data_IF_777299565179
#
_entry.id   IF_777299565179
#
_cell.length_a   1.000
_cell.length_b   1.000
_cell.length_c   1.000
_cell.angle_alpha   90.00
_cell.angle_beta   90.00
_cell.angle_gamma   90.00
#
_symmetry.space_group_name_H-M   'P 1'
#
loop_
_entity.id
_entity.type
_entity.pdbx_description
1 polymer ?
#
# COMPACT_ATOMS: atom_id res chain seq x y z
N UNK A 1 -9.40 -18.71 17.58
CA UNK A 1 -9.58 -17.20 18.63
C UNK A 1 -10.89 -17.17 18.88
N UNK A 2 -10.65 -16.77 19.96
CA UNK A 2 -11.94 -16.02 20.92
C UNK A 2 -12.33 -14.80 20.45
N UNK A 3 -13.65 -14.03 20.46
CA UNK A 3 -13.88 -12.79 20.49
C UNK A 3 -13.20 -11.52 20.74
N UNK A 4 -12.99 -11.59 22.42
CA UNK A 4 -12.22 -10.51 23.19
C UNK A 4 -10.48 -10.73 22.32
N UNK A 5 -9.73 -12.03 21.81
CA UNK A 5 -9.46 -12.22 21.21
C UNK A 5 -9.25 -11.18 20.04
N UNK A 6 -10.00 -11.29 18.93
CA UNK A 6 -10.31 -10.67 17.53
C UNK A 6 -10.37 -8.54 18.09
N UNK A 7 -11.29 -8.89 18.95
CA UNK A 7 -11.42 -7.04 19.55
C UNK A 7 -9.77 -6.63 19.30
N UNK A 8 -9.35 -7.17 20.48
CA UNK A 8 -8.12 -6.34 21.01
C UNK A 8 -6.63 -6.82 20.49
N UNK A 9 -6.61 -7.62 19.49
CA UNK A 9 -5.50 -7.62 18.22
C UNK A 9 -5.88 -7.35 16.87
N UNK A 10 -6.75 -7.75 16.23
CA UNK A 10 -7.06 -7.35 15.01
C UNK A 10 -7.82 -5.82 15.10
N UNK A 11 -8.74 -5.40 15.71
CA UNK A 11 -9.53 -4.26 15.73
C UNK A 11 -8.69 -3.08 15.43
N UNK A 12 -7.76 -2.62 16.44
CA UNK A 12 -7.27 -1.93 16.76
C UNK A 12 -6.05 -1.52 14.69
N UNK A 13 -6.14 -2.62 14.36
CA UNK A 13 -5.55 -2.54 13.24
C UNK A 13 -6.12 -2.22 11.56
N UNK A 14 -7.42 -1.95 11.89
CA UNK A 14 -8.43 -1.51 11.03
C UNK A 14 -7.82 -0.24 10.38
N UNK A 15 -7.36 1.31 10.66
CA UNK A 15 -6.72 2.22 10.50
C UNK A 15 -5.62 1.75 9.74
N UNK A 16 -4.97 1.04 9.81
CA UNK A 16 -3.68 0.74 9.03
C UNK A 16 -3.59 -0.06 8.45
N UNK A 17 -4.62 -1.04 8.22
CA UNK A 17 -5.11 -2.12 7.22
C UNK A 17 -6.09 -0.67 5.90
N UNK A 18 -6.70 -0.36 5.91
CA UNK A 18 -7.57 0.82 5.16
C UNK A 18 -6.07 1.96 4.65
N UNK A 19 -5.34 2.48 5.59
CA UNK A 19 -3.92 3.18 5.06
C UNK A 19 -3.24 2.65 3.95
N UNK A 20 -2.80 1.31 4.28
CA UNK A 20 -2.17 0.21 3.32
C UNK A 20 -2.94 -0.01 2.13
N UNK A 21 -3.99 -0.25 2.72
CA UNK A 21 -5.24 -0.91 1.48
C UNK A 21 -5.04 0.52 -0.03
N UNK A 22 -5.60 1.70 1.02
CA UNK A 22 -5.33 2.91 0.13
C UNK A 22 -4.04 2.99 -0.72
N UNK A 23 -3.18 2.82 -0.16
CA UNK A 23 -1.90 3.22 -1.15
C UNK A 23 -1.00 2.19 -1.50
N UNK A 24 -1.71 0.88 -1.96
CA UNK A 24 -1.84 -0.18 -3.27
C UNK A 24 -3.03 0.25 -4.22
N UNK A 25 -4.42 0.65 -3.69
CA UNK A 25 -5.26 0.75 -4.52
C UNK A 25 -5.74 1.81 -5.16
N UNK A 26 -4.91 2.69 -4.42
CA UNK A 26 -5.18 4.05 -4.83
C UNK A 26 -6.74 4.89 -4.99
N UNK A 27 -7.47 3.82 -4.31
CA UNK A 27 -9.13 4.15 -3.93
C UNK A 27 -9.47 4.11 -2.89
N UNK A 28 -10.07 5.05 -2.17
CA UNK A 28 -10.28 5.09 -0.71
C UNK A 28 -11.77 3.94 -0.80
N UNK A 29 -12.94 3.51 -1.82
CA UNK A 29 -13.35 2.98 -1.72
C UNK A 29 -13.16 1.45 -1.73
N UNK A 30 -12.33 0.94 -2.70
CA UNK A 30 -11.63 0.10 -3.13
C UNK A 30 -11.13 -0.77 -1.71
N UNK A 31 -10.46 0.22 -1.19
CA UNK A 31 -9.48 -0.04 0.39
C UNK A 31 -10.33 -0.04 1.34
N UNK A 32 -11.73 0.72 1.54
CA UNK A 32 -12.47 0.09 2.61
C UNK A 32 -13.53 -1.17 2.15
N UNK A 33 -13.93 -1.23 1.33
CA UNK A 33 -14.51 -2.89 0.32
C UNK A 33 -13.13 -3.88 0.97
N UNK A 34 -11.73 -3.88 0.73
CA UNK A 34 -10.88 -4.95 1.06
C UNK A 34 -10.80 -4.88 2.48
N UNK A 35 -10.77 -4.01 2.99
CA UNK A 35 -10.19 -4.34 4.82
C UNK A 35 -12.03 -4.77 5.15
N UNK A 36 -13.04 -4.71 5.02
CA UNK A 36 -14.03 -4.79 5.32
C UNK A 36 -14.48 -6.30 4.90
N UNK A 37 -14.35 -6.47 3.51
CA UNK A 37 -14.09 -8.20 3.13
C UNK A 37 -13.15 -8.94 4.30
N UNK A 38 -12.11 -8.57 4.49
CA UNK A 38 -11.01 -9.37 5.18
C UNK A 38 -11.29 -9.66 6.87
N UNK A 39 -12.36 -8.22 7.14
CA UNK A 39 -12.39 -8.18 8.51
C UNK A 39 -13.76 -9.20 8.85
N UNK A 40 -14.77 -9.24 8.02
CA UNK A 40 -15.26 -10.10 7.92
C UNK A 40 -15.04 -11.60 7.83
N UNK A 41 -14.51 -11.89 6.85
CA UNK A 41 -13.58 -13.54 6.93
C UNK A 41 -13.05 -13.49 8.02
N UNK A 42 -12.35 -13.22 8.52
CA UNK A 42 -11.43 -12.84 9.62
C UNK A 42 -12.15 -13.78 11.03
N UNK A 43 -13.11 -12.46 11.21
CA UNK A 43 -14.38 -12.73 12.51
C UNK A 43 -15.33 -13.61 11.63
N UNK A 44 -15.77 -14.71 10.78
CA UNK A 44 -16.35 -15.50 10.49
C UNK A 44 -15.38 -17.19 10.14
N UNK A 45 -13.81 -16.81 10.45
CA UNK A 45 -12.96 -18.08 10.59
C UNK A 45 -12.22 -17.78 11.50
N UNK A 46 -12.66 -16.95 12.37
CA UNK A 46 -12.02 -16.99 13.90
C UNK A 46 -11.54 -17.76 14.57
N UNK A 47 -12.45 -18.76 14.62
CA UNK A 47 -12.63 -19.99 15.79
C UNK A 47 -11.57 -21.05 15.27
N UNK A 48 -11.23 -20.93 13.89
CA UNK A 48 -9.95 -22.16 13.18
C UNK A 48 -8.90 -21.65 12.83
N UNK A 49 -8.65 -19.87 13.42
CA UNK A 49 -7.62 -19.21 12.57
C UNK A 49 -6.45 -19.47 14.27
N UNK A 50 -5.90 -19.86 13.63
CA UNK A 50 -4.30 -19.74 14.38
C UNK A 50 -3.58 -18.83 14.20
N UNK A 51 -3.48 -18.43 15.36
CA UNK A 51 -2.69 -16.62 14.81
C UNK A 51 -1.32 -16.80 15.29
N UNK A 52 -0.33 -16.10 14.07
CA UNK A 52 1.05 -16.21 13.95
C UNK A 52 1.41 -15.44 15.53
N UNK A 53 2.98 -15.54 15.62
CA UNK A 53 3.16 -14.62 16.93
C UNK A 53 3.12 -13.23 16.72
N UNK A 54 3.40 -12.72 15.15
CA UNK A 54 2.94 -11.39 14.74
C UNK A 54 1.47 -11.18 13.96
N UNK A 55 0.48 -11.17 14.64
CA UNK A 55 -0.68 -10.56 14.19
C UNK A 55 -0.66 -9.49 13.38
N UNK A 56 0.18 -8.55 13.67
CA UNK A 56 0.04 -7.50 12.83
C UNK A 56 0.37 -7.67 11.38
N UNK A 57 1.74 -8.14 11.36
CA UNK A 57 2.59 -9.07 9.88
C UNK A 57 1.36 -10.07 9.38
N UNK A 58 1.05 -10.85 9.53
CA UNK A 58 -0.13 -11.17 9.33
C UNK A 58 -1.47 -10.86 8.94
N UNK A 59 -2.26 -9.89 9.38
CA UNK A 59 -2.91 -9.02 8.67
C UNK A 59 -2.45 -8.20 7.36
N UNK A 60 -1.63 -7.45 7.70
CA UNK A 60 -1.29 -6.75 6.66
C UNK A 60 -0.82 -8.19 5.36
N UNK A 61 -0.11 -8.72 5.63
CA UNK A 61 0.00 -9.32 4.40
C UNK A 61 -1.19 -10.49 3.79
N UNK A 62 -2.09 -10.41 4.25
CA UNK A 62 -3.39 -10.89 4.04
C UNK A 62 -4.45 -9.40 3.19
N UNK A 63 -4.00 -8.28 3.99
CA UNK A 63 -4.49 -6.98 3.10
C UNK A 63 -4.08 -6.51 1.93
N UNK A 64 -2.24 -7.17 1.75
CA UNK A 64 -1.70 -7.04 0.45
C UNK A 64 -1.99 -7.77 -0.63
N UNK A 65 -2.13 -9.18 -0.37
CA UNK A 65 -2.97 -10.38 -0.40
C UNK A 65 -3.75 -10.08 -1.90
N UNK A 66 -5.09 -9.67 -0.86
CA UNK A 66 -6.32 -8.98 -1.49
C UNK A 66 -6.17 -7.87 -2.24
N UNK A 67 -5.28 -6.54 -2.02
CA UNK A 67 -4.92 -6.05 -2.91
C UNK A 67 -4.37 -6.06 -4.10
N UNK A 68 -3.61 -7.22 -4.27
CA UNK A 68 -2.86 -7.81 -5.74
C UNK A 68 -3.40 -8.34 -6.40
N UNK A 69 -4.45 -8.94 -5.81
CA UNK A 69 -5.43 -10.06 -6.22
C UNK A 69 -6.67 -8.91 -6.93
N UNK A 70 -6.95 -8.20 -6.42
CA UNK A 70 -7.72 -7.10 -6.73
C UNK A 70 -7.50 -6.31 -8.25
N UNK A 71 -5.72 -5.95 -7.99
CA UNK A 71 -5.22 -5.37 -9.59
C UNK A 71 -5.14 -6.22 -10.19
N UNK A 72 -4.45 -7.16 -9.98
CA UNK A 72 -4.75 -8.53 -11.29
C UNK A 72 -5.99 -9.00 -11.60
N UNK A 73 -6.68 -8.49 -11.22
CA UNK A 73 -8.76 -8.67 -12.28
C UNK A 73 -8.47 -7.84 -12.65
N UNK A 74 -8.42 -6.51 -11.66
CA UNK A 74 -8.63 -5.09 -12.76
C UNK A 74 -7.35 -5.18 -14.47
N UNK A 75 -6.17 -5.85 -14.27
CA UNK A 75 -5.41 -6.05 -15.29
C UNK A 75 -6.17 -6.65 -16.07
N UNK A 76 -6.17 -7.73 -15.89
CA UNK A 76 -7.12 -9.00 -16.50
C UNK A 76 -8.17 -8.57 -17.35
N UNK A 77 -9.23 -7.68 -16.88
CA UNK A 77 -10.74 -6.89 -17.40
C UNK A 77 -9.70 -5.72 -18.43
N UNK A 78 -9.22 -5.23 -18.48
CA UNK A 78 -8.71 -4.05 -18.93
C UNK A 78 -7.96 -5.06 -20.61
N UNK A 79 -7.11 -6.10 -20.12
CA UNK A 79 -6.62 -6.61 -21.20
C UNK A 79 -8.07 -7.38 -22.19
N UNK A 80 -9.16 -7.96 -21.33
CA UNK A 80 -10.21 -8.31 -22.03
C UNK A 80 -11.08 -7.46 -23.03
N UNK A 81 -11.34 -6.43 -22.38
CA UNK A 81 -11.79 -4.86 -23.20
C UNK A 81 -10.97 -4.66 -23.93
N UNK A 82 -9.47 -4.22 -24.01
CA UNK A 82 -8.54 -4.21 -25.17
C UNK A 82 -8.41 -4.94 -25.86
N UNK A 83 -8.89 -6.16 -26.01
CA UNK A 83 -8.96 -7.26 -26.80
C UNK A 83 -10.11 -7.22 -27.63
N UNK A 84 -11.01 -6.54 -27.13
CA UNK A 84 -12.52 -5.88 -27.27
C UNK A 84 -12.76 -5.15 -28.57
N UNK A 85 -11.32 -3.76 -28.06
CA UNK A 85 -11.41 -2.44 -28.44
C UNK A 85 -10.06 -2.45 -28.89
N UNK A 86 -9.76 -1.88 -30.46
CA UNK A 86 -8.41 -1.47 -30.51
C UNK A 86 -8.95 -0.11 -30.43
N UNK A 87 -8.32 1.07 -29.73
CA UNK A 87 -7.83 2.01 -29.17
C UNK A 87 -8.46 2.51 -28.30
N UNK A 88 -8.31 2.67 -26.96
CA UNK A 88 -8.01 4.37 -26.03
C UNK A 88 -6.71 3.71 -25.18
N UNK A 89 -6.10 5.40 -25.44
CA UNK A 89 -5.17 5.94 -24.45
C UNK A 89 -5.39 5.40 -22.76
N UNK A 90 -4.73 4.76 -21.82
CA UNK A 90 -4.73 5.18 -20.43
C UNK A 90 -4.68 6.67 -20.06
N UNK A 91 -6.20 7.43 -20.02
CA UNK A 91 -5.86 8.42 -19.43
C UNK A 91 -5.71 8.58 -17.54
N UNK A 92 -3.99 8.55 -17.28
CA UNK A 92 -4.11 8.44 -16.19
C UNK A 92 -4.25 10.02 -15.49
N UNK A 93 -5.34 9.71 -14.13
CA UNK A 93 -5.93 10.70 -13.44
C UNK A 93 -5.01 11.81 -13.21
N UNK A 94 -4.12 12.74 -13.57
CA UNK A 94 -3.52 13.48 -12.96
C UNK A 94 -4.87 14.57 -12.25
N UNK A 95 -4.35 14.66 -11.35
CA UNK A 95 -5.18 15.30 -10.23
C UNK A 95 -3.96 16.71 -10.21
N UNK A 96 -4.36 17.72 -11.16
CA UNK A 96 -3.77 18.56 -10.64
C UNK A 96 -4.48 20.05 -9.89
N UNK A 97 -4.11 19.88 -8.42
CA UNK A 97 -4.67 20.74 -7.40
C UNK A 97 -3.46 21.04 -6.23
N UNK A 98 -3.33 22.77 -6.20
CA UNK A 98 -1.94 23.33 -5.20
C UNK A 98 -1.80 22.12 -4.57
N UNK A 99 -0.25 22.83 -4.66
CA UNK A 99 0.51 21.47 -3.90
C UNK A 99 0.78 21.82 -2.24
N UNK A 100 0.17 20.86 -1.28
CA UNK A 100 0.11 21.22 -0.02
C UNK A 100 1.52 19.97 0.11
N UNK A 101 2.76 20.18 1.12
CA UNK A 101 3.70 19.05 1.67
C UNK A 101 2.95 17.57 1.29
N UNK A 102 1.59 17.31 1.42
CA UNK A 102 1.57 16.02 1.74
C UNK A 102 1.36 15.85 0.12
N UNK A 103 0.77 16.22 -0.93
CA UNK A 103 0.51 15.80 -2.03
C UNK A 103 1.73 15.82 -2.64
N UNK A 104 3.13 16.16 -2.59
CA UNK A 104 4.79 16.48 -3.09
C UNK A 104 4.39 15.13 -2.00
N UNK A 105 4.87 14.69 -1.44
CA UNK A 105 5.17 13.32 -0.50
C UNK A 105 4.28 12.38 -1.10
N UNK A 106 3.31 12.38 -1.62
CA UNK A 106 2.20 11.29 -2.17
C UNK A 106 2.29 11.29 -3.70
N UNK A 107 2.74 11.76 -4.25
CA UNK A 107 3.34 11.56 -5.88
C UNK A 107 4.60 11.21 -5.80
N UNK A 108 5.71 11.77 -4.82
CA UNK A 108 7.01 10.90 -4.43
C UNK A 108 7.10 9.28 -4.39
N UNK A 109 6.39 9.04 -3.34
CA UNK A 109 5.62 8.18 -2.81
C UNK A 109 5.29 6.96 -4.10
N UNK A 110 4.58 7.56 -5.05
CA UNK A 110 3.65 6.92 -6.19
C UNK A 110 4.58 7.16 -7.49
N UNK A 111 5.87 7.41 -7.38
CA UNK A 111 6.80 7.28 -8.24
C UNK A 111 8.12 6.32 -7.80
N UNK A 112 8.14 5.90 -6.78
CA UNK A 112 9.12 4.40 -6.14
C UNK A 112 8.34 3.41 -7.38
N UNK A 113 9.23 2.33 -7.14
CA UNK A 113 9.32 1.06 -7.40
C UNK A 113 8.04 0.54 -6.15
N UNK A 114 7.19 -0.67 -6.97
CA UNK A 114 6.36 -0.94 -6.07
C UNK A 114 6.81 -1.60 -4.51
N UNK A 115 7.75 -2.23 -4.64
CA UNK A 115 7.92 -3.27 -3.38
C UNK A 115 8.99 -1.98 -2.66
N UNK A 116 9.91 -0.51 -3.02
CA UNK A 116 9.99 0.04 -2.22
C UNK A 116 9.00 0.86 -1.87
N UNK A 117 7.79 1.16 -2.27
CA UNK A 117 6.71 2.11 -1.89
C UNK A 117 6.23 0.90 -0.88
N UNK A 118 5.96 -0.18 -0.85
CA UNK A 118 5.50 -0.52 0.07
C UNK A 118 6.54 -1.09 1.63
N UNK A 119 7.69 -0.88 1.26
CA UNK A 119 8.63 -1.46 2.41
C UNK A 119 8.45 0.18 3.01
N UNK A 120 8.98 1.08 2.55
CA UNK A 120 8.75 2.42 3.20
C UNK A 120 7.22 2.89 3.52
N UNK A 121 6.34 2.57 2.85
CA UNK A 121 5.10 2.92 3.63
C UNK A 121 4.64 2.20 5.37
N UNK A 122 5.23 0.48 5.12
CA UNK A 122 5.21 -0.17 6.35
C UNK A 122 6.25 0.01 7.76
N UNK A 123 7.32 1.08 6.97
CA UNK A 123 8.54 1.43 7.51
C UNK A 123 7.95 2.85 8.61
N UNK A 124 8.24 3.74 7.84
CA UNK A 124 8.16 5.17 8.11
C UNK A 124 6.65 6.05 7.90
N UNK A 125 5.07 4.79 8.13
CA UNK A 125 4.31 5.48 8.26
C UNK A 125 3.09 4.74 9.16
N UNK A 126 3.90 3.23 8.62
CA UNK A 126 3.02 2.20 9.78
C UNK A 126 4.03 2.23 11.15
N UNK A 127 4.96 2.28 10.63
CA UNK A 127 5.89 1.87 12.31
C UNK A 127 7.14 0.75 12.32
N UNK A 128 6.54 -0.36 11.40
CA UNK A 128 6.54 -1.67 11.58
C UNK A 128 7.94 -2.45 11.76
N UNK A 129 8.63 -2.96 12.93
CA UNK A 129 9.74 -3.68 12.77
C UNK A 129 10.18 -4.22 11.67
N UNK A 130 11.33 -4.32 11.25
CA UNK A 130 12.21 -4.80 10.27
C UNK A 130 11.49 -6.34 10.13
N UNK A 131 11.56 -7.48 10.76
CA UNK A 131 11.00 -8.34 10.92
C UNK A 131 9.62 -8.44 11.18
N UNK A 132 8.79 -7.83 10.92
CA UNK A 132 7.17 -8.35 10.25
C UNK A 132 7.16 -7.82 9.16
N UNK A 133 8.00 -6.58 8.46
CA UNK A 133 8.07 -6.30 7.32
C UNK A 133 8.69 -7.00 6.43
N UNK A 134 9.32 -8.18 6.59
CA UNK A 134 10.33 -9.04 5.74
C UNK A 134 8.88 -10.05 5.96
N UNK A 135 7.93 -10.30 6.75
CA UNK A 135 6.70 -11.40 6.80
C UNK A 135 5.68 -10.90 5.71
N UNK A 136 5.79 -9.49 5.94
CA UNK A 136 4.36 -9.09 5.25
C UNK A 136 4.84 -9.02 3.35
N UNK A 137 6.06 -8.68 3.32
CA UNK A 137 6.90 -8.92 1.94
C UNK A 137 7.22 -9.85 1.45
N UNK A 138 7.26 -11.24 2.20
CA UNK A 138 8.04 -12.47 1.71
C UNK A 138 9.27 -12.26 1.86
N UNK A 139 10.35 -11.64 2.48
CA UNK A 139 11.69 -12.03 2.01
C UNK A 139 12.19 -11.54 3.48
N UNK A 140 13.56 -12.01 3.50
CA UNK A 140 14.58 -11.71 4.79
C UNK A 140 14.27 -10.48 5.05
N UNK A 141 15.01 -10.31 6.61
CA UNK A 141 15.49 -8.71 7.11
C UNK A 141 16.31 -7.79 6.37
N UNK A 142 17.61 -8.51 5.90
CA UNK A 142 18.57 -8.34 4.71
C UNK A 142 18.24 -7.29 3.75
N UNK A 143 17.34 -8.06 2.89
CA UNK A 143 16.73 -7.47 1.76
C UNK A 143 15.63 -6.95 2.53
N UNK A 144 14.68 -6.39 3.27
CA UNK A 144 14.02 -5.29 3.57
C UNK A 144 15.10 -4.34 4.28
N UNK A 145 16.11 -3.93 4.60
CA UNK A 145 17.32 -3.21 4.95
C UNK A 145 17.96 -2.77 3.74
N UNK A 146 18.28 -3.11 2.39
CA UNK A 146 18.73 -2.78 1.22
C UNK A 146 17.59 -2.34 0.91
N UNK A 147 16.38 -2.86 0.43
CA UNK A 147 14.96 -2.00 -0.28
C UNK A 147 14.63 -0.65 0.49
N UNK A 148 14.76 -0.63 1.95
CA UNK A 148 14.91 0.56 2.65
C UNK A 148 16.39 1.74 2.21
N UNK A 149 17.32 1.24 2.39
CA UNK A 149 18.13 1.85 2.00
C UNK A 149 18.07 2.47 0.60
N UNK A 150 17.81 1.85 -0.89
CA UNK A 150 17.78 2.19 -2.07
C UNK A 150 16.65 2.72 -2.02
N UNK A 151 15.03 2.82 -1.28
CA UNK A 151 13.74 3.57 -1.31
C UNK A 151 13.89 4.65 -0.62
N UNK A 152 14.82 4.93 0.63
CA UNK A 152 14.98 6.51 1.13
C UNK A 152 15.78 7.48 0.35
N UNK A 153 16.50 6.83 -1.01
CA UNK A 153 17.85 7.09 -1.46
C UNK A 153 16.70 7.74 -2.52
N UNK A 154 16.19 6.73 -3.12
CA UNK A 154 15.19 7.25 -4.43
C UNK A 154 13.97 8.06 -4.08
N UNK A 155 13.44 8.64 -2.84
CA UNK A 155 12.86 9.07 -2.70
C UNK A 155 13.06 10.51 -2.43
N UNK A 156 14.19 10.15 -1.74
CA UNK A 156 15.22 11.86 -1.25
C UNK A 156 15.50 12.84 -3.07
N UNK A 157 15.69 11.92 -3.89
CA UNK A 157 16.17 12.24 -5.61
C UNK A 157 14.47 12.57 -5.78
N UNK A 158 13.60 12.68 -5.51
CA UNK A 158 12.61 12.46 -6.34
C UNK A 158 11.49 13.82 -5.92
N UNK A 159 11.93 13.67 -4.35
CA UNK A 159 11.72 14.91 -3.52
C UNK A 159 12.41 16.34 -3.55
N UNK A 160 13.45 15.62 -3.98
CA UNK A 160 14.73 16.87 -4.56
C UNK A 160 13.68 17.80 -5.88
N UNK A 161 13.73 16.61 -6.47
CA UNK A 161 13.58 17.32 -8.13
C UNK A 161 12.34 17.57 -8.35
N UNK A 162 11.37 17.36 -7.61
CA UNK A 162 10.02 18.06 -7.38
C UNK A 162 10.10 19.30 -6.77
N UNK A 163 10.54 19.21 -5.18
CA UNK A 163 10.91 20.99 -4.85
C UNK A 163 11.74 22.14 -5.79
N UNK A 164 12.77 21.54 -6.48
CA UNK A 164 13.35 22.52 -7.51
C UNK A 164 12.60 22.79 -8.49
N UNK A 165 11.36 21.98 -9.09
CA UNK A 165 10.77 22.30 -10.40
C UNK A 165 9.67 23.39 -9.65
N UNK A 166 9.12 23.27 -8.48
CA UNK A 166 8.26 24.39 -7.21
C UNK A 166 9.59 25.92 -7.87
N UNK A 167 10.35 26.08 -7.94
CA UNK A 167 11.31 27.16 -7.55
C UNK A 167 11.18 27.68 -9.11
N UNK A 168 11.40 27.20 -10.12
CA UNK A 168 11.72 27.65 -11.44
C UNK A 168 9.71 28.41 -11.92
N UNK A 169 9.20 27.62 -11.65
CA UNK A 169 8.13 27.70 -11.85
C UNK A 169 7.48 29.18 -11.36
N UNK A 170 7.69 29.61 -10.47
CA UNK A 170 7.69 31.04 -9.54
C UNK A 170 8.44 31.99 -10.00
N UNK A 171 9.15 32.13 -11.32
CA UNK A 171 9.99 33.16 -11.50
C UNK A 171 9.54 33.36 -12.43
N UNK A 172 8.56 33.37 -13.38
CA UNK A 172 7.41 34.20 -14.42
C UNK A 172 6.41 35.05 -13.95
#
# INVERSE_FOLDING_TARGET
MKESEFIRLVMPLRDRMFRYAQSLVLSSAEAEDVVHDLLERMWRDRERMELPQHVGAFVMTAVRNRCCDLLRRRQADVRRLAQVKASSEWVTESVAQRWEAREVVRRAMASLPERQREVIHLKEIEGFPTCEIAEVIGCDEAQVRVILSRGRAALRGILQKLMNDERTTNTH
#
